data_IF_987499478114
#
_entry.id   IF_987499478114
#
_cell.length_a   1.000
_cell.length_b   1.000
_cell.length_c   1.000
_cell.angle_alpha   90.00
_cell.angle_beta   90.00
_cell.angle_gamma   90.00
#
_symmetry.space_group_name_H-M   'P 1'
#
loop_
_entity.id
_entity.type
_entity.pdbx_description
1 polymer ?
#
# COMPACT_ATOMS: atom_id res chain seq x y z
N UNK A 1 47.49 19.00 -37.71
CA UNK A 1 47.60 18.23 -36.79
C UNK A 1 46.37 17.89 -36.48
N UNK A 2 45.44 16.55 -36.48
CA UNK A 2 43.98 16.07 -36.27
C UNK A 2 44.47 15.63 -34.33
N UNK A 3 42.93 15.68 -34.10
CA UNK A 3 42.23 14.89 -33.57
C UNK A 3 42.89 15.00 -31.42
N UNK A 4 41.72 14.41 -30.52
CA UNK A 4 40.96 14.34 -30.60
C UNK A 4 39.99 14.12 -29.35
N UNK A 5 39.03 14.71 -28.96
CA UNK A 5 37.94 14.26 -27.79
C UNK A 5 37.80 13.49 -26.33
N UNK A 6 37.44 14.18 -25.40
CA UNK A 6 36.70 13.47 -24.30
C UNK A 6 35.53 14.16 -24.29
N UNK A 7 34.15 13.60 -24.65
CA UNK A 7 33.56 13.52 -24.66
C UNK A 7 32.75 14.48 -23.40
N UNK A 8 32.15 15.18 -23.33
CA UNK A 8 30.50 15.82 -22.36
C UNK A 8 29.80 15.01 -22.57
N UNK A 9 29.91 13.30 -21.32
CA UNK A 9 29.36 12.99 -21.36
C UNK A 9 27.99 13.26 -20.16
N UNK A 10 27.33 14.14 -21.03
CA UNK A 10 26.12 14.39 -20.79
C UNK A 10 25.21 12.87 -19.60
N UNK A 11 25.36 13.06 -18.42
CA UNK A 11 24.48 12.01 -17.93
C UNK A 11 23.27 11.97 -18.31
N UNK A 12 22.58 12.03 -18.88
CA UNK A 12 21.00 11.33 -19.03
C UNK A 12 21.08 10.77 -17.81
N UNK A 13 20.61 11.81 -17.06
CA UNK A 13 19.38 11.51 -15.68
C UNK A 13 18.37 11.06 -16.30
N UNK A 14 18.45 9.50 -16.74
CA UNK A 14 17.21 8.66 -16.97
C UNK A 14 16.71 8.67 -15.16
N UNK A 15 15.62 10.13 -15.20
CA UNK A 15 14.58 9.27 -13.98
C UNK A 15 14.15 8.36 -13.85
N UNK A 16 13.96 7.56 -13.55
CA UNK A 16 13.61 6.04 -14.13
C UNK A 16 12.25 6.16 -12.99
N UNK A 17 11.39 6.11 -13.92
CA UNK A 17 9.89 6.23 -13.38
C UNK A 17 9.58 5.44 -12.54
N UNK A 18 9.62 5.64 -11.33
CA UNK A 18 9.05 5.19 -10.08
C UNK A 18 7.68 4.40 -10.58
N UNK A 19 7.86 2.49 -10.06
CA UNK A 19 6.35 2.03 -10.54
C UNK A 19 5.60 2.51 -9.56
N UNK A 20 4.45 3.02 -9.88
CA UNK A 20 3.20 3.11 -9.23
C UNK A 20 2.87 1.45 -8.79
N UNK A 21 2.24 1.29 -7.64
CA UNK A 21 1.60 0.23 -6.95
C UNK A 21 0.08 0.75 -6.61
N UNK A 22 -0.52 0.24 -7.12
CA UNK A 22 -1.86 0.16 -7.18
C UNK A 22 -2.50 -1.56 -6.16
N UNK A 23 -3.31 -1.08 -5.21
CA UNK A 23 -4.20 -2.06 -4.19
C UNK A 23 -5.21 -1.85 -4.68
N UNK A 24 -6.07 -2.77 -5.46
CA UNK A 24 -7.54 -2.67 -5.60
C UNK A 24 -8.34 -4.14 -4.78
N UNK A 25 -9.13 -3.31 -3.82
CA UNK A 25 -10.04 -4.43 -3.36
C UNK A 25 -11.03 -4.72 -4.21
N UNK A 26 -11.47 -6.16 -4.02
CA UNK A 26 -13.08 -6.32 -4.54
C UNK A 26 -14.50 -6.41 -4.47
N UNK A 27 -15.34 -6.06 -5.02
CA UNK A 27 -16.81 -6.45 -4.08
C UNK A 27 -16.86 -7.63 -3.90
N UNK A 28 -17.70 -8.14 -2.71
CA UNK A 28 -17.79 -9.35 -2.40
C UNK A 28 -18.56 -9.82 -0.95
N UNK A 29 -18.91 -8.73 -0.30
CA UNK A 29 -19.49 -8.78 1.13
C UNK A 29 -18.73 -9.26 1.90
N UNK A 30 -19.05 -10.55 2.63
CA UNK A 30 -18.40 -11.00 3.95
C UNK A 30 -16.90 -11.07 3.41
N UNK A 31 -16.65 -11.59 2.04
CA UNK A 31 -14.77 -11.79 1.49
C UNK A 31 -14.31 -10.92 2.07
N UNK A 32 -14.83 -9.24 1.86
CA UNK A 32 -14.19 -8.82 2.77
C UNK A 32 -13.07 -8.48 3.80
N UNK A 33 -13.67 -9.79 4.64
CA UNK A 33 -13.06 -9.98 5.91
C UNK A 33 -11.64 -11.51 5.56
N UNK A 34 -11.92 -12.03 4.48
CA UNK A 34 -10.59 -12.51 3.75
C UNK A 34 -9.31 -11.80 3.38
N UNK A 35 -10.37 -10.35 2.85
CA UNK A 35 -9.20 -9.57 2.24
C UNK A 35 -8.33 -8.89 3.41
N UNK A 36 -8.99 -8.79 4.23
CA UNK A 36 -7.74 -7.73 5.48
C UNK A 36 -6.60 -8.73 6.00
N UNK A 37 -7.30 -9.97 5.58
CA UNK A 37 -5.47 -11.16 5.47
C UNK A 37 -4.92 -11.29 4.81
N UNK A 38 -5.36 -11.13 3.79
CA UNK A 38 -4.24 -10.75 2.38
C UNK A 38 -3.71 -9.59 2.48
N UNK A 39 -4.36 -8.29 2.79
CA UNK A 39 -3.88 -7.41 2.92
C UNK A 39 -2.78 -7.19 4.03
N UNK A 40 -2.98 -7.99 5.14
CA UNK A 40 -1.25 -8.22 6.16
C UNK A 40 -0.59 -8.87 5.62
N UNK A 41 -0.69 -10.05 5.00
CA UNK A 41 0.34 -10.70 3.65
C UNK A 41 1.31 -9.78 2.84
N UNK A 42 0.17 -8.90 2.48
CA UNK A 42 1.16 -8.05 1.53
C UNK A 42 1.67 -6.84 2.10
N UNK A 43 1.41 -6.34 2.90
CA UNK A 43 1.74 -5.07 3.85
C UNK A 43 3.12 -6.03 4.81
N UNK A 44 3.51 -7.14 5.10
CA UNK A 44 4.36 -7.59 6.10
C UNK A 44 5.58 -8.28 5.02
N UNK A 45 4.91 -8.46 3.70
CA UNK A 45 6.13 -8.85 2.11
C UNK A 45 6.66 -7.69 1.88
N UNK A 46 6.03 -6.83 1.97
CA UNK A 46 6.45 -5.09 1.20
C UNK A 46 7.03 -3.60 1.68
N UNK A 47 6.24 -3.89 3.02
CA UNK A 47 6.75 -2.59 3.41
C UNK A 47 8.53 -2.18 3.96
N UNK A 48 9.19 -3.41 4.04
CA UNK A 48 10.75 -3.01 4.40
C UNK A 48 11.07 -2.66 3.25
N UNK A 49 10.59 -3.10 2.23
CA UNK A 49 11.28 -2.34 0.63
C UNK A 49 10.55 -1.13 0.58
N UNK A 50 9.71 -1.02 0.86
CA UNK A 50 8.98 0.46 0.41
C UNK A 50 9.54 1.63 1.07
N UNK A 51 10.08 1.30 2.38
CA UNK A 51 10.93 1.77 3.70
C UNK A 51 12.46 2.16 3.16
N UNK A 52 13.15 0.72 2.38
CA UNK A 52 14.30 1.40 2.06
C UNK A 52 14.40 2.34 0.74
N UNK A 53 13.27 1.96 0.20
CA UNK A 53 13.07 3.33 -0.95
C UNK A 53 12.46 4.16 -0.52
N UNK A 54 12.47 4.84 0.98
CA UNK A 54 11.98 5.66 1.10
C UNK A 54 10.35 6.47 -0.14
N UNK A 55 9.00 5.11 0.36
CA UNK A 55 8.37 5.25 -0.95
C UNK A 55 6.92 5.10 0.09
N UNK A 56 6.02 5.29 -0.64
CA UNK A 56 4.63 4.66 0.01
C UNK A 56 4.53 3.68 -0.15
N UNK A 57 4.27 2.68 0.35
CA UNK A 57 3.71 1.26 0.19
C UNK A 57 2.60 0.99 -0.87
N UNK A 58 1.71 1.97 -0.95
CA UNK A 58 0.61 1.84 -2.43
C UNK A 58 0.65 3.07 -2.59
N UNK A 59 0.50 3.46 -4.04
CA UNK A 59 0.41 5.03 -4.28
C UNK A 59 -1.36 5.12 -4.49
N UNK A 60 -1.85 4.10 -4.71
CA UNK A 60 -3.20 3.92 -4.97
C UNK A 60 -3.98 2.76 -4.05
N UNK A 61 -5.38 3.22 -3.51
CA UNK A 61 -5.82 1.90 -2.53
C UNK A 61 -7.00 2.65 -3.17
N UNK A 62 -8.18 1.47 -3.76
CA UNK A 62 -9.73 1.42 -3.88
C UNK A 62 -10.06 0.22 -3.84
N UNK A 63 -11.20 0.25 -3.92
CA UNK A 63 -12.30 -0.84 -3.95
C UNK A 63 -13.87 -0.51 -4.13
N UNK A 64 -14.08 -1.49 -4.25
CA UNK A 64 -15.95 -1.66 -4.49
C UNK A 64 -17.03 -2.20 -3.40
N UNK A 65 -17.75 -2.13 -2.78
CA UNK A 65 -18.48 -2.19 -1.62
C UNK A 65 -17.66 -2.81 -0.71
N UNK A 66 -17.86 -3.68 -0.27
CA UNK A 66 -16.76 -4.31 1.13
C UNK A 66 -15.48 -3.47 0.46
N UNK A 67 -14.78 -4.05 -0.46
CA UNK A 67 -13.64 -3.50 -1.21
C UNK A 67 -13.28 -2.19 -0.73
N UNK A 68 -14.18 -1.26 -1.23
CA UNK A 68 -14.71 0.46 -0.66
C UNK A 68 -14.47 0.70 0.75
N UNK A 69 -15.06 -0.39 1.51
CA UNK A 69 -14.76 -0.14 2.96
C UNK A 69 -13.36 -0.47 3.20
N UNK A 70 -12.87 -1.43 3.43
CA UNK A 70 -11.44 -1.98 3.36
C UNK A 70 -10.49 -0.60 2.90
N UNK A 71 -10.62 -0.31 2.00
CA UNK A 71 -9.96 0.80 1.08
C UNK A 71 -9.78 2.06 1.78
N UNK A 72 -11.12 2.71 1.81
CA UNK A 72 -11.63 3.62 2.96
C UNK A 72 -11.30 3.63 4.53
N UNK A 73 -11.06 2.62 4.87
CA UNK A 73 -10.17 2.41 6.30
C UNK A 73 -8.64 2.13 6.50
N UNK A 74 -7.98 1.57 5.00
CA UNK A 74 -6.84 1.79 5.12
C UNK A 74 -6.37 2.95 5.10
N UNK A 75 -6.91 3.92 3.99
CA UNK A 75 -6.71 5.17 3.56
C UNK A 75 -6.53 5.82 5.18
N UNK A 76 -8.03 6.13 5.34
CA UNK A 76 -7.74 6.84 6.64
C UNK A 76 -6.90 6.92 7.32
N UNK A 77 -6.71 5.42 8.17
CA UNK A 77 -5.62 5.08 9.00
C UNK A 77 -4.31 5.69 8.90
N UNK A 78 -3.87 5.67 6.91
CA UNK A 78 -2.45 6.09 6.81
C UNK A 78 -2.41 7.82 6.81
N UNK A 79 -3.51 8.31 6.61
CA UNK A 79 -3.50 9.59 6.61
C UNK A 79 -3.49 10.24 8.48
N UNK A 80 -4.54 9.78 9.25
CA UNK A 80 -4.61 9.81 10.83
C UNK A 80 -2.93 9.75 10.75
N UNK A 81 -2.18 8.94 10.53
CA UNK A 81 -0.78 8.47 10.68
C UNK A 81 0.68 8.89 9.93
N UNK A 82 -0.32 10.12 8.47
CA UNK A 82 1.03 10.46 8.10
C UNK A 82 2.45 11.12 8.29
N UNK A 83 2.74 11.51 9.73
CA UNK A 83 3.82 11.83 10.25
C UNK A 83 4.98 10.70 11.31
N UNK A 84 4.29 9.83 10.73
CA UNK A 84 4.93 8.62 11.02
C UNK A 84 6.08 7.98 10.42
N UNK A 85 6.80 7.41 10.86
CA UNK A 85 8.27 6.58 10.08
C UNK A 85 7.35 5.84 8.88
N UNK A 86 6.50 4.69 9.58
CA UNK A 86 5.64 3.99 9.19
C UNK A 86 4.01 4.42 9.23
N UNK A 87 3.55 5.09 8.53
CA UNK A 87 2.20 5.60 8.61
C UNK A 87 1.06 4.54 8.24
N UNK A 88 1.83 3.23 7.63
CA UNK A 88 0.73 1.93 7.45
C UNK A 88 0.86 1.11 8.55
N UNK A 89 1.40 1.23 9.37
CA UNK A 89 1.11 0.26 10.50
C UNK A 89 0.75 0.14 11.44
N UNK A 90 0.04 -0.97 11.66
CA UNK A 90 -1.52 -0.64 12.37
C UNK A 90 -2.62 -1.19 11.72
N UNK A 91 -2.43 -0.59 10.19
CA UNK A 91 -4.02 -0.78 9.39
C UNK A 91 -4.49 -1.85 9.01
N UNK A 92 -3.64 -3.25 9.04
CA UNK A 92 -4.43 -4.05 9.45
C UNK A 92 -5.08 -4.98 10.24
N UNK A 93 -4.29 -4.16 11.50
CA UNK A 93 -5.06 -4.67 12.74
C UNK A 93 -6.55 -3.50 12.55
N UNK A 94 -6.77 -2.43 11.83
CA UNK A 94 -8.05 -1.84 11.48
C UNK A 94 -8.74 -2.19 10.76
N UNK A 95 -8.59 -3.32 10.09
CA UNK A 95 -9.28 -3.90 9.13
C UNK A 95 -10.32 -5.43 10.31
N UNK A 96 -9.03 -5.90 10.92
CA UNK A 96 -9.46 -6.95 11.57
C UNK A 96 -10.70 -6.52 12.49
N UNK A 97 -9.92 -5.80 13.50
CA UNK A 97 -11.04 -4.59 14.38
C UNK A 97 -12.47 -4.81 13.94
N UNK A 98 -12.71 -3.83 12.18
CA UNK A 98 -13.78 -3.94 12.21
C UNK A 98 -14.77 -5.45 11.61
N UNK A 99 -14.09 -5.94 10.74
CA UNK A 99 -14.71 -7.46 10.76
C UNK A 99 -15.01 -7.74 11.83
N UNK A 100 -14.51 -8.09 12.50
CA UNK A 100 -14.91 -8.34 14.44
C UNK A 100 -15.69 -7.59 14.43
N UNK A 101 -15.59 -6.56 14.93
CA UNK A 101 -17.03 -5.78 15.44
C UNK A 101 -18.34 -6.02 14.58
N UNK A 102 -18.45 -6.20 13.48
CA UNK A 102 -19.57 -6.51 12.33
C UNK A 102 -20.06 -7.88 12.40
N UNK A 103 -18.49 -8.75 12.98
CA UNK A 103 -19.35 -10.64 13.09
C UNK A 103 -20.48 -10.61 14.40
N UNK A 104 -20.82 -11.98 13.96
CA UNK A 104 -21.77 -12.27 14.88
C UNK A 104 -21.09 -13.77 15.55
N UNK A 105 -20.99 -13.87 17.25
CA UNK A 105 -20.67 -14.85 17.74
C UNK A 105 -21.67 -16.54 17.18
N UNK A 106 -20.80 -16.89 16.51
CA UNK A 106 -21.67 -18.36 15.98
C UNK A 106 -21.96 -19.52 17.35
N UNK A 107 -21.67 -19.07 18.22
CA UNK A 107 -21.83 -19.87 19.75
C UNK A 107 -23.94 -19.37 20.10
N UNK A 108 -24.45 -20.52 20.42
CA UNK A 108 -25.71 -20.78 20.98
C UNK A 108 -25.83 -21.45 22.23
#
# INVERSE_FOLDING_TARGET
MLSNSLTNDTKDSKTETQIQRALIFQGGGALGAYEAGVYKALYDNLIEGAQKENRLLFDIVAGTSAGAINATLIVNHVLQNKDKRNPWAGSAEKLFQFWEDISTDTWY
#
